data_IF_925674835938
#
_entry.id   IF_925674835938
#
_cell.length_a   1.000
_cell.length_b   1.000
_cell.length_c   1.000
_cell.angle_alpha   90.00
_cell.angle_beta   90.00
_cell.angle_gamma   90.00
#
_symmetry.space_group_name_H-M   'P 1'
#
loop_
_entity.id
_entity.type
_entity.pdbx_description
1 polymer ?
#
# COMPACT_ATOMS: atom_id res chain seq x y z
N UNK A 1 11.45 -19.17 -16.49
CA UNK A 1 10.65 -19.21 -17.96
C UNK A 1 9.85 -17.98 -17.93
N UNK A 2 11.38 -16.94 -17.39
CA UNK A 2 10.91 -15.27 -18.10
C UNK A 2 11.88 -14.41 -18.94
N UNK A 3 12.77 -15.30 -19.25
CA UNK A 3 13.69 -14.45 -20.35
C UNK A 3 13.97 -14.50 -21.75
N UNK A 4 12.33 -14.63 -22.21
CA UNK A 4 12.62 -14.44 -24.17
C UNK A 4 11.43 -13.51 -24.43
N UNK A 5 10.75 -12.59 -23.80
CA UNK A 5 10.00 -11.43 -24.79
C UNK A 5 10.72 -10.60 -24.40
N UNK A 6 12.15 -10.03 -24.57
CA UNK A 6 12.60 -8.99 -24.84
C UNK A 6 13.20 -8.88 -26.13
N UNK A 7 13.51 -9.16 -27.09
CA UNK A 7 14.35 -9.18 -28.15
C UNK A 7 13.18 -9.08 -29.65
N UNK A 8 13.04 -7.36 -29.59
CA UNK A 8 12.49 -6.93 -30.60
C UNK A 8 12.53 -7.46 -32.00
N UNK A 9 11.71 -7.96 -33.25
CA UNK A 9 11.47 -8.40 -34.78
C UNK A 9 12.02 -6.58 -35.22
N UNK A 10 13.48 -6.11 -35.10
CA UNK A 10 13.91 -5.22 -36.35
C UNK A 10 14.40 -6.07 -37.43
N UNK A 11 13.93 -6.96 -37.79
CA UNK A 11 14.50 -7.95 -38.87
C UNK A 11 13.12 -8.67 -39.70
N UNK A 12 12.18 -7.90 -40.09
CA UNK A 12 11.54 -8.20 -41.12
C UNK A 12 11.51 -7.03 -42.03
N UNK A 13 12.69 -6.92 -42.94
CA UNK A 13 12.74 -6.18 -43.97
C UNK A 13 12.33 -6.91 -45.25
N UNK A 14 10.72 -6.68 -45.88
CA UNK A 14 9.96 -6.80 -46.84
C UNK A 14 11.32 -6.68 -47.98
N UNK A 15 11.67 -7.51 -48.99
CA UNK A 15 11.93 -7.31 -49.99
C UNK A 15 10.87 -6.16 -51.11
N UNK A 16 11.48 -5.52 -51.66
CA UNK A 16 10.49 -4.33 -52.63
C UNK A 16 10.06 -5.53 -53.58
N UNK A 17 8.91 -5.76 -53.38
CA UNK A 17 7.98 -6.47 -55.06
C UNK A 17 8.01 -5.01 -56.11
N UNK A 18 8.95 -5.96 -57.37
CA UNK A 18 8.58 -4.55 -58.87
C UNK A 18 7.86 -4.35 -59.12
N UNK A 19 7.92 -2.48 -59.60
CA UNK A 19 6.76 -1.93 -60.28
C UNK A 19 6.36 -2.32 -61.29
N UNK A 20 5.36 -2.91 -61.94
CA UNK A 20 5.30 -2.58 -63.73
C UNK A 20 5.38 -1.20 -64.00
N UNK A 21 5.93 -1.15 -65.59
CA UNK A 21 6.42 0.15 -66.01
C UNK A 21 4.87 0.60 -66.49
N UNK A 22 4.54 1.63 -66.75
CA UNK A 22 3.29 2.29 -67.60
C UNK A 22 4.37 3.03 -68.95
N UNK A 23 3.04 2.51 -69.92
CA UNK A 23 3.26 3.11 -71.59
C UNK A 23 3.31 4.20 -71.66
N UNK A 24 4.05 5.52 -72.89
CA UNK A 24 4.17 6.59 -72.83
C UNK A 24 2.98 7.15 -74.00
N UNK A 25 2.39 8.27 -73.89
CA UNK A 25 1.91 9.46 -74.31
C UNK A 25 0.63 9.49 -75.26
N UNK A 26 0.23 10.36 -75.05
CA UNK A 26 -1.18 10.41 -75.81
C UNK A 26 -2.03 11.12 -75.17
N UNK A 27 -2.15 12.66 -75.44
CA UNK A 27 -3.07 14.11 -75.72
C UNK A 27 -4.42 13.70 -75.21
N UNK A 28 -4.84 15.02 -73.99
CA UNK A 28 -5.81 15.28 -73.95
C UNK A 28 -7.41 15.29 -74.22
N UNK A 29 -8.82 15.82 -73.17
CA UNK A 29 -9.59 16.13 -73.29
C UNK A 29 -10.31 16.38 -72.08
N UNK A 30 -10.70 17.45 -71.56
CA UNK A 30 -11.81 17.50 -70.28
C UNK A 30 -13.16 18.09 -71.50
N UNK A 31 -13.89 18.38 -71.12
CA UNK A 31 -14.97 17.68 -70.36
C UNK A 31 -16.72 17.75 -71.22
N UNK A 32 -17.74 16.65 -70.57
CA UNK A 32 -18.24 17.98 -70.14
C UNK A 32 -19.69 17.02 -68.77
N UNK A 33 -20.61 17.67 -68.14
CA UNK A 33 -21.50 17.59 -67.10
C UNK A 33 -22.33 16.88 -67.21
N UNK A 34 -22.68 16.06 -66.07
CA UNK A 34 -24.13 15.89 -65.97
C UNK A 34 -24.26 15.21 -64.63
N UNK A 35 -24.76 15.86 -63.09
CA UNK A 35 -26.20 15.96 -62.80
C UNK A 35 -26.99 14.32 -62.42
N UNK A 36 -27.34 14.10 -61.37
CA UNK A 36 -28.50 13.07 -61.16
C UNK A 36 -27.75 12.62 -60.01
N UNK A 37 -28.80 11.99 -58.70
CA UNK A 37 -28.53 11.03 -57.25
C UNK A 37 -28.74 10.10 -57.62
N UNK A 38 -28.56 9.20 -56.78
CA UNK A 38 -28.96 7.81 -56.44
C UNK A 38 -28.74 6.72 -55.52
N UNK A 39 -29.52 6.42 -54.73
CA UNK A 39 -29.52 5.70 -53.08
C UNK A 39 -28.81 4.04 -53.06
N UNK A 40 -28.19 4.09 -52.21
CA UNK A 40 -28.26 2.66 -51.56
C UNK A 40 -27.68 1.35 -52.02
N UNK A 41 -26.61 1.26 -51.76
CA UNK A 41 -25.74 -0.06 -51.40
C UNK A 41 -25.13 -0.01 -50.05
N UNK A 42 -25.12 -1.39 -49.24
CA UNK A 42 -24.79 -1.81 -48.12
C UNK A 42 -23.25 -2.29 -48.62
N UNK A 43 -22.43 -2.21 -47.09
CA UNK A 43 -21.02 -2.92 -47.43
C UNK A 43 -21.13 -3.87 -46.47
N UNK A 44 -20.32 -4.93 -46.99
CA UNK A 44 -19.61 -5.98 -46.82
C UNK A 44 -19.28 -6.45 -45.51
N UNK A 45 -19.48 -7.56 -44.15
CA UNK A 45 -18.62 -7.56 -43.44
C UNK A 45 -17.55 -8.35 -43.60
N UNK A 46 -16.10 -8.58 -42.70
CA UNK A 46 -15.13 -9.26 -43.60
C UNK A 46 -15.10 -10.43 -42.39
N UNK A 47 -15.03 -11.42 -43.54
CA UNK A 47 -14.48 -12.60 -42.40
C UNK A 47 -13.33 -13.66 -41.69
N UNK A 48 -12.63 -14.19 -41.46
CA UNK A 48 -11.61 -14.21 -40.40
C UNK A 48 -10.51 -14.77 -40.89
N UNK A 49 -9.74 -13.98 -40.27
CA UNK A 49 -8.23 -14.48 -40.47
C UNK A 49 -7.63 -15.71 -40.10
N UNK A 50 -6.71 -16.15 -40.52
CA UNK A 50 -6.46 -17.92 -40.49
C UNK A 50 -5.85 -17.86 -39.64
N UNK A 51 -5.20 -19.08 -38.63
CA UNK A 51 -5.00 -19.51 -37.63
C UNK A 51 -3.30 -19.47 -38.30
N UNK A 52 -2.59 -19.02 -38.23
CA UNK A 52 -0.43 -19.56 -38.80
C UNK A 52 0.03 -20.03 -37.09
N UNK A 53 -0.22 -21.48 -37.22
CA UNK A 53 1.00 -21.78 -36.18
C UNK A 53 2.22 -22.79 -36.59
N UNK A 54 3.56 -21.61 -36.13
CA UNK A 54 4.59 -21.94 -36.09
C UNK A 54 5.48 -22.61 -35.74
N UNK A 55 5.65 -23.86 -35.50
CA UNK A 55 6.39 -24.65 -34.67
C UNK A 55 7.86 -24.49 -34.79
N UNK A 56 8.70 -24.48 -33.98
CA UNK A 56 10.25 -23.92 -34.37
C UNK A 56 11.03 -25.11 -33.28
N UNK A 57 11.30 -26.31 -33.96
CA UNK A 57 12.07 -27.45 -33.51
C UNK A 57 13.42 -27.14 -34.46
N UNK A 58 14.50 -26.79 -33.93
CA UNK A 58 15.94 -26.99 -34.31
C UNK A 58 16.86 -26.38 -35.51
N UNK A 59 17.23 -25.71 -34.98
CA UNK A 59 18.52 -24.68 -35.23
C UNK A 59 19.49 -24.34 -34.21
N UNK A 60 20.81 -24.47 -34.33
CA UNK A 60 21.66 -24.46 -33.15
C UNK A 60 22.33 -23.44 -32.97
N UNK A 61 22.72 -23.22 -30.97
CA UNK A 61 22.92 -21.98 -30.68
C UNK A 61 24.84 -21.50 -30.17
N UNK A 62 24.78 -20.51 -30.94
CA UNK A 62 26.74 -20.23 -30.59
C UNK A 62 26.98 -20.10 -28.96
N UNK A 63 28.07 -21.13 -29.16
CA UNK A 63 28.83 -21.11 -27.49
C UNK A 63 29.25 -19.88 -26.89
N UNK A 64 29.01 -19.95 -25.60
CA UNK A 64 29.14 -18.55 -24.59
C UNK A 64 30.57 -19.57 -23.54
N UNK A 65 31.26 -18.53 -22.96
CA UNK A 65 31.74 -19.73 -21.90
C UNK A 65 31.23 -18.99 -20.63
N UNK A 66 31.54 -20.58 -19.80
CA UNK A 66 30.89 -20.19 -18.61
C UNK A 66 31.70 -19.26 -17.70
N UNK A 67 31.08 -18.56 -17.15
CA UNK A 67 31.46 -17.82 -15.69
C UNK A 67 30.43 -17.58 -14.90
N UNK A 68 30.06 -18.38 -14.30
CA UNK A 68 28.98 -18.62 -12.71
C UNK A 68 29.18 -17.85 -11.84
N UNK A 69 29.05 -17.19 -11.32
CA UNK A 69 29.16 -16.39 -9.82
C UNK A 69 28.91 -17.23 -8.68
N UNK A 70 30.15 -17.30 -7.72
CA UNK A 70 30.02 -17.84 -6.57
C UNK A 70 30.24 -16.71 -5.30
N UNK A 71 29.13 -15.83 -4.74
CA UNK A 71 29.47 -15.19 -4.05
C UNK A 71 28.88 -15.86 -2.45
N UNK A 72 29.71 -16.60 -1.70
CA UNK A 72 29.38 -17.21 -0.64
C UNK A 72 28.73 -16.41 0.79
N UNK A 73 28.08 -16.73 1.03
CA UNK A 73 27.38 -16.27 2.83
C UNK A 73 28.52 -17.00 3.26
N UNK A 74 28.18 -16.10 4.70
CA UNK A 74 29.31 -16.29 6.08
C UNK A 74 28.24 -17.47 6.78
N UNK A 75 29.42 -18.15 7.60
CA UNK A 75 28.81 -19.19 8.59
C UNK A 75 29.17 -18.50 9.92
N UNK A 76 27.88 -19.22 10.86
CA UNK A 76 27.99 -18.35 12.20
C UNK A 76 29.42 -18.69 12.98
N UNK A 77 30.36 -18.25 13.82
CA UNK A 77 30.97 -18.51 14.78
C UNK A 77 30.50 -19.06 15.79
N UNK A 78 31.52 -20.55 16.16
CA UNK A 78 30.92 -20.62 17.22
C UNK A 78 31.80 -20.48 18.51
N UNK A 79 31.76 -19.94 19.96
CA UNK A 79 32.23 -19.45 20.86
C UNK A 79 32.65 -20.70 21.33
N UNK A 80 33.76 -20.97 21.71
CA UNK A 80 34.93 -21.35 22.19
C UNK A 80 34.79 -21.38 23.86
N UNK A 81 34.71 -22.37 24.40
CA UNK A 81 34.57 -23.07 25.53
C UNK A 81 36.33 -22.80 26.29
N UNK A 82 36.59 -22.49 27.25
CA UNK A 82 37.72 -22.76 28.06
C UNK A 82 37.90 -24.57 28.27
N UNK A 83 39.61 -25.17 27.57
CA UNK A 83 39.00 -27.01 28.15
C UNK A 83 40.02 -26.77 29.55
N UNK A 84 39.52 -28.15 30.00
CA UNK A 84 41.19 -28.57 30.99
C UNK A 84 40.15 -29.44 32.27
N UNK A 85 40.17 -30.46 32.27
CA UNK A 85 39.91 -31.09 34.10
C UNK A 85 39.50 -32.32 34.10
N UNK A 86 40.52 -33.36 34.49
CA UNK A 86 40.20 -34.32 34.09
C UNK A 86 38.84 -35.20 35.16
N UNK A 87 38.80 -36.32 34.63
CA UNK A 87 38.25 -37.59 35.30
C UNK A 87 39.30 -38.49 35.64
N UNK A 88 39.27 -38.77 37.20
CA UNK A 88 38.60 -40.05 36.68
C UNK A 88 38.02 -41.04 38.16
N UNK A 89 37.14 -41.86 37.86
CA UNK A 89 36.54 -43.12 38.03
C UNK A 89 36.33 -43.13 40.00
N UNK A 90 35.25 -43.71 40.01
CA UNK A 90 34.91 -45.36 41.25
C UNK A 90 35.13 -45.04 42.22
N UNK A 91 34.01 -45.88 43.31
CA UNK A 91 33.83 -46.34 44.49
C UNK A 91 32.88 -45.67 45.47
N UNK A 92 31.96 -45.82 46.09
CA UNK A 92 31.94 -47.06 47.10
C UNK A 92 31.76 -46.20 48.51
N UNK A 93 30.85 -47.03 49.17
CA UNK A 93 30.69 -46.68 50.72
C UNK A 93 29.43 -45.84 50.72
N UNK A 94 27.91 -46.10 51.38
CA UNK A 94 27.86 -47.00 52.58
C UNK A 94 27.51 -46.45 53.69
N UNK A 95 26.76 -46.90 54.65
CA UNK A 95 26.77 -46.68 56.24
C UNK A 95 25.98 -45.50 56.52
N UNK A 96 24.18 -45.68 56.28
CA UNK A 96 23.98 -46.06 57.67
C UNK A 96 23.46 -44.65 58.72
N UNK A 97 22.27 -44.47 59.43
CA UNK A 97 21.57 -45.44 60.71
C UNK A 97 20.72 -44.49 60.76
N UNK A 98 19.19 -45.29 60.21
CA UNK A 98 18.37 -45.15 61.92
C UNK A 98 17.78 -44.27 62.55
N UNK A 99 16.34 -45.21 62.66
CA UNK A 99 15.22 -44.30 63.53
C UNK A 99 14.06 -44.27 62.78
N UNK A 100 13.22 -45.40 62.82
CA UNK A 100 12.18 -45.80 63.59
C UNK A 100 11.49 -44.58 64.41
N UNK A 101 10.36 -44.56 64.76
CA UNK A 101 9.22 -45.59 65.05
C UNK A 101 7.70 -44.38 64.33
N UNK A 102 6.46 -45.19 64.34
CA UNK A 102 5.41 -44.99 64.48
C UNK A 102 4.53 -44.01 64.38
N UNK A 103 3.29 -44.19 63.65
CA UNK A 103 2.06 -43.71 64.16
C UNK A 103 0.80 -43.39 63.61
N UNK A 104 0.03 -43.77 62.68
CA UNK A 104 -1.29 -43.34 62.67
C UNK A 104 -1.71 -41.73 62.47
N UNK A 105 -2.34 -41.39 61.21
CA UNK A 105 -3.37 -40.25 61.50
C UNK A 105 -3.81 -39.93 59.88
N UNK A 106 -4.61 -40.35 59.50
CA UNK A 106 -5.66 -39.67 58.64
C UNK A 106 -4.98 -38.18 58.03
N UNK A 107 -6.04 -38.39 57.08
CA UNK A 107 -6.84 -37.73 55.94
C UNK A 107 -6.84 -35.76 56.03
N UNK A 108 -6.12 -35.75 55.04
CA UNK A 108 -5.91 -34.19 54.51
C UNK A 108 -5.05 -33.10 53.83
N UNK A 109 -4.16 -33.97 52.95
CA UNK A 109 -2.94 -33.51 51.95
C UNK A 109 -3.63 -32.79 50.31
N UNK A 110 -4.32 -32.42 50.62
CA UNK A 110 -4.61 -31.08 49.51
C UNK A 110 -4.59 -30.26 49.62
N UNK A 111 -4.05 -28.88 50.24
CA UNK A 111 -4.23 -27.93 50.29
C UNK A 111 -3.04 -26.97 50.86
N UNK A 112 -1.98 -27.15 50.29
CA UNK A 112 -0.78 -26.26 50.84
C UNK A 112 0.18 -26.24 49.96
N UNK A 113 0.21 -26.51 48.95
CA UNK A 113 1.55 -26.61 48.02
C UNK A 113 1.07 -26.04 46.68
N UNK A 114 0.74 -24.89 46.31
CA UNK A 114 0.73 -24.45 45.11
C UNK A 114 0.63 -22.60 45.13
N UNK A 115 1.97 -22.26 45.86
CA UNK A 115 2.43 -20.83 45.97
C UNK A 115 4.65 -21.20 46.06
N UNK A 116 4.89 -20.87 45.04
CA UNK A 116 5.95 -21.12 44.75
C UNK A 116 6.69 -22.06 43.43
N UNK A 117 5.95 -21.56 42.46
CA UNK A 117 7.03 -21.79 41.18
C UNK A 117 5.87 -20.95 40.06
N UNK A 118 6.49 -19.54 40.30
CA UNK A 118 6.54 -18.35 39.16
C UNK A 118 6.96 -17.35 39.82
N UNK A 119 8.52 -17.16 40.12
CA UNK A 119 9.14 -16.43 40.16
C UNK A 119 10.60 -16.53 39.73
N UNK A 120 10.45 -15.92 38.34
CA UNK A 120 11.20 -15.87 37.38
C UNK A 120 10.47 -15.46 35.74
N UNK A 121 10.00 -13.88 35.54
CA UNK A 121 9.81 -13.38 34.32
C UNK A 121 9.49 -12.18 34.43
N UNK A 122 10.12 -11.26 35.57
CA UNK A 122 9.78 -9.94 35.59
C UNK A 122 10.50 -9.17 35.32
N UNK A 123 10.19 -8.96 33.67
CA UNK A 123 10.45 -7.34 33.24
C UNK A 123 9.98 -7.51 32.33
N UNK A 124 8.73 -6.14 31.92
CA UNK A 124 8.38 -5.56 30.47
C UNK A 124 7.24 -5.48 30.44
N UNK A 125 6.23 -4.37 30.35
CA UNK A 125 6.46 -3.33 30.66
C UNK A 125 5.49 -2.64 30.47
N UNK A 126 5.37 -1.73 31.69
CA UNK A 126 4.16 -0.96 32.32
C UNK A 126 4.66 0.62 31.43
N UNK A 127 3.53 1.11 30.77
CA UNK A 127 3.62 2.36 30.08
C UNK A 127 3.03 3.27 30.51
N UNK A 128 4.17 3.82 32.05
CA UNK A 128 3.93 5.03 32.69
C UNK A 128 4.51 6.09 32.00
N UNK A 129 3.78 6.86 31.87
CA UNK A 129 3.37 8.46 31.13
C UNK A 129 4.64 8.56 30.50
N UNK A 130 4.27 9.29 29.40
CA UNK A 130 5.37 10.27 29.02
C UNK A 130 5.84 11.38 29.77
N UNK A 131 6.96 10.81 30.76
CA UNK A 131 7.71 12.32 31.38
C UNK A 131 8.52 12.63 29.98
N UNK A 132 8.20 13.63 29.87
CA UNK A 132 8.98 15.00 28.34
C UNK A 132 9.78 14.78 29.03
N UNK A 133 11.30 13.39 28.36
CA UNK A 133 12.43 13.55 28.16
C UNK A 133 12.90 14.86 27.41
N UNK A 134 13.32 16.08 28.50
CA UNK A 134 13.67 17.01 27.73
C UNK A 134 15.36 16.17 27.02
N UNK A 135 15.39 16.74 25.53
CA UNK A 135 16.37 15.73 25.06
C UNK A 135 17.76 16.57 25.70
N UNK A 136 18.60 15.71 26.27
CA UNK A 136 20.23 16.34 26.49
C UNK A 136 20.32 17.05 25.43
N UNK A 137 20.75 18.25 26.09
CA UNK A 137 21.55 19.47 24.77
C UNK A 137 22.26 18.94 24.18
N UNK A 138 22.53 18.79 23.02
CA UNK A 138 23.42 18.28 21.90
C UNK A 138 25.13 19.24 22.45
N UNK A 139 25.56 18.93 23.41
CA UNK A 139 26.47 19.09 23.96
C UNK A 139 28.16 18.88 23.54
N UNK A 140 27.96 17.65 22.93
CA UNK A 140 29.25 17.23 22.68
C UNK A 140 29.54 17.92 20.91
N UNK A 141 30.62 18.09 20.59
CA UNK A 141 30.82 17.96 19.24
C UNK A 141 30.12 16.44 18.39
N UNK A 142 30.83 15.40 18.60
CA UNK A 142 30.40 14.32 17.86
C UNK A 142 28.89 14.00 17.90
N UNK A 143 28.06 14.46 18.73
CA UNK A 143 26.49 13.91 18.90
C UNK A 143 26.17 15.62 17.60
N UNK A 144 26.83 16.41 17.55
CA UNK A 144 26.29 17.44 16.46
C UNK A 144 26.87 16.86 15.54
N UNK A 145 27.80 16.22 15.03
CA UNK A 145 28.13 15.65 13.84
C UNK A 145 27.65 15.22 13.47
N UNK A 146 26.95 14.21 14.41
CA UNK A 146 26.14 12.46 13.80
C UNK A 146 24.35 13.13 14.10
N UNK A 147 24.40 14.17 14.23
CA UNK A 147 22.67 15.01 13.52
C UNK A 147 23.48 15.85 12.52
N UNK A 148 24.04 16.40 12.42
CA UNK A 148 23.75 17.28 10.77
C UNK A 148 24.54 16.52 9.37
N UNK A 149 25.08 15.04 9.89
CA UNK A 149 25.23 14.21 8.73
C UNK A 149 23.90 13.14 8.73
N UNK A 150 22.96 13.13 9.65
CA UNK A 150 21.64 12.42 9.40
C UNK A 150 21.14 13.33 8.82
N UNK A 151 20.62 14.72 9.25
CA UNK A 151 19.74 15.76 8.72
C UNK A 151 20.58 15.89 7.04
N UNK A 152 21.55 15.70 6.42
CA UNK A 152 22.00 16.01 5.40
C UNK A 152 21.94 14.68 4.33
N UNK A 153 21.95 13.53 5.10
CA UNK A 153 21.58 12.61 4.33
C UNK A 153 19.92 12.75 3.97
N UNK A 154 19.29 12.85 5.29
CA UNK A 154 17.73 13.25 4.75
C UNK A 154 17.39 14.66 3.26
N UNK A 155 17.88 15.32 4.02
CA UNK A 155 17.74 16.63 3.10
C UNK A 155 18.66 16.34 1.76
N UNK A 156 19.25 15.12 1.65
CA UNK A 156 19.63 14.63 0.01
C UNK A 156 19.11 14.24 -0.49
N UNK A 157 18.55 13.21 0.48
CA UNK A 157 17.61 11.97 -0.24
C UNK A 157 16.21 12.22 -0.61
N UNK A 158 15.68 13.26 0.06
CA UNK A 158 14.32 13.83 -0.34
C UNK A 158 14.27 14.83 -0.39
N UNK A 159 15.23 16.20 -0.50
CA UNK A 159 15.02 17.90 -0.83
C UNK A 159 15.21 17.70 -2.28
N UNK A 160 16.58 16.79 -2.53
CA UNK A 160 16.83 16.73 -3.98
C UNK A 160 16.16 16.59 -4.92
N UNK A 161 15.86 15.53 -4.53
CA UNK A 161 15.00 14.47 -6.03
C UNK A 161 13.55 15.61 -5.98
N UNK A 162 12.93 16.43 -4.72
CA UNK A 162 11.70 17.04 -4.41
C UNK A 162 12.27 18.49 -5.11
N UNK A 163 12.83 19.02 -4.83
CA UNK A 163 13.43 20.45 -6.03
C UNK A 163 14.03 20.13 -7.15
N UNK A 164 14.45 19.07 -7.35
CA UNK A 164 14.75 19.43 -9.29
C UNK A 164 13.35 18.34 -9.65
N UNK A 165 12.29 18.20 -9.16
CA UNK A 165 10.79 18.11 -9.78
C UNK A 165 10.42 19.53 -10.12
N UNK A 166 10.41 20.76 -9.26
CA UNK A 166 9.96 21.63 -9.53
C UNK A 166 11.06 22.60 -10.27
N UNK A 167 12.15 22.37 -10.69
CA UNK A 167 13.22 23.08 -11.50
C UNK A 167 12.42 22.79 -12.66
N UNK A 168 12.23 20.92 -13.09
CA UNK A 168 11.85 20.64 -14.08
C UNK A 168 10.96 20.94 -14.83
N UNK A 169 9.85 21.39 -13.79
CA UNK A 169 8.28 21.46 -13.95
C UNK A 169 8.71 23.03 -14.41
N UNK A 170 9.57 24.02 -14.09
CA UNK A 170 9.25 25.54 -14.79
C UNK A 170 10.42 25.35 -15.74
N UNK A 171 11.31 24.60 -16.07
CA UNK A 171 12.43 24.76 -17.21
C UNK A 171 12.00 25.61 -18.43
N UNK A 172 10.64 25.53 -19.12
CA UNK A 172 10.54 25.85 -20.04
C UNK A 172 9.64 27.17 -19.87
N UNK A 173 9.59 27.92 -18.70
CA UNK A 173 8.68 28.72 -18.15
C UNK A 173 7.42 28.63 -17.62
N UNK A 174 6.38 29.97 -17.25
CA UNK A 174 5.29 29.62 -16.81
C UNK A 174 3.86 28.91 -17.67
N UNK A 175 4.23 29.75 -19.28
CA UNK A 175 3.21 28.89 -20.18
C UNK A 175 2.98 27.60 -20.35
N UNK A 176 3.61 26.70 -20.50
CA UNK A 176 3.87 25.28 -20.64
C UNK A 176 3.07 25.11 -19.60
N UNK A 177 3.12 25.02 -18.57
CA UNK A 177 2.71 24.89 -17.24
C UNK A 177 1.50 24.95 -17.02
N UNK A 178 0.60 26.11 -17.40
CA UNK A 178 -0.73 26.52 -17.38
C UNK A 178 -1.20 25.74 -18.87
N UNK A 179 -0.71 25.36 -19.64
CA UNK A 179 -1.54 24.97 -20.87
C UNK A 179 -1.66 23.38 -20.16
N UNK A 180 -0.58 22.52 -19.23
CA UNK A 180 -0.78 21.37 -19.10
C UNK A 180 -1.68 21.39 -17.99
N UNK A 181 -2.05 22.16 -16.78
CA UNK A 181 -3.00 22.31 -15.86
C UNK A 181 -4.58 22.32 -16.39
N UNK A 182 -4.53 23.20 -17.47
CA UNK A 182 -5.79 23.48 -18.26
C UNK A 182 -5.97 22.23 -18.92
N UNK A 183 -5.60 21.64 -19.30
CA UNK A 183 -6.21 20.06 -20.01
C UNK A 183 -7.18 19.65 -18.95
N UNK A 184 -7.93 19.07 -20.01
CA UNK A 184 -8.72 18.31 -19.71
C UNK A 184 -8.54 17.37 -19.29
N UNK A 185 -7.89 16.09 -19.73
CA UNK A 185 -7.13 14.97 -19.07
C UNK A 185 -6.77 15.23 -17.57
N UNK A 186 -6.04 16.24 -17.52
CA UNK A 186 -5.06 16.47 -16.27
C UNK A 186 -6.47 17.03 -15.34
N UNK A 187 -7.36 17.60 -15.84
CA UNK A 187 -8.89 18.44 -14.45
C UNK A 187 -9.64 17.05 -14.05
N UNK A 188 -9.65 15.88 -15.23
CA UNK A 188 -10.53 14.76 -15.15
C UNK A 188 -9.62 13.74 -13.78
N UNK A 189 -8.46 13.89 -14.36
CA UNK A 189 -7.19 13.11 -13.32
C UNK A 189 -7.32 13.30 -11.75
N UNK A 190 -7.27 14.91 -11.55
CA UNK A 190 -7.27 15.37 -10.52
C UNK A 190 -8.95 15.53 -9.68
N UNK A 191 -9.66 15.25 -10.75
CA UNK A 191 -11.26 15.35 -9.83
C UNK A 191 -11.59 13.51 -9.71
N UNK A 192 -10.97 12.72 -10.64
CA UNK A 192 -10.54 11.15 -9.80
C UNK A 192 -10.07 10.99 -8.71
N UNK A 193 -8.51 11.44 -8.44
CA UNK A 193 -8.25 11.28 -7.32
C UNK A 193 -9.17 12.08 -6.07
N UNK A 194 -9.22 13.24 -6.31
CA UNK A 194 -10.23 14.27 -5.14
C UNK A 194 -11.36 12.96 -5.07
N UNK A 195 -12.45 12.38 -5.77
CA UNK A 195 -13.46 11.54 -5.43
C UNK A 195 -12.80 10.20 -4.77
N UNK A 196 -12.30 10.16 -5.27
CA UNK A 196 -11.69 8.71 -4.64
C UNK A 196 -11.15 8.67 -3.14
N UNK A 197 -10.63 9.83 -2.81
CA UNK A 197 -10.15 10.09 -1.51
C UNK A 197 -11.62 10.68 -0.80
N UNK A 198 -12.49 10.96 -1.42
CA UNK A 198 -13.69 11.92 -0.62
C UNK A 198 -14.72 10.44 -0.79
N UNK A 199 -14.47 9.41 -0.87
CA UNK A 199 -15.50 8.50 -0.76
C UNK A 199 -14.06 7.70 -0.28
N UNK A 200 -13.60 6.52 0.08
CA UNK A 200 -12.56 5.97 0.33
C UNK A 200 -12.11 6.50 1.85
N UNK A 201 -11.89 7.56 2.64
CA UNK A 201 -11.35 8.07 3.44
C UNK A 201 -12.88 8.30 4.14
N UNK A 202 -13.91 8.36 4.21
CA UNK A 202 -14.84 8.25 5.13
C UNK A 202 -15.25 6.73 4.80
N UNK A 203 -15.52 6.37 4.31
CA UNK A 203 -16.03 4.95 4.42
C UNK A 203 -14.60 3.55 5.11
N UNK A 204 -13.63 4.19 5.12
CA UNK A 204 -12.78 3.62 5.64
C UNK A 204 -12.40 4.81 7.21
N UNK A 205 -12.53 5.35 7.59
CA UNK A 205 -12.81 6.05 8.92
C UNK A 205 -14.06 5.34 9.76
N UNK A 206 -15.40 5.23 8.98
CA UNK A 206 -16.15 4.66 9.76
C UNK A 206 -16.05 3.14 10.04
N UNK A 207 -15.59 2.29 9.16
CA UNK A 207 -14.90 0.95 9.30
C UNK A 207 -13.87 0.72 9.95
N UNK A 208 -12.97 1.61 10.00
CA UNK A 208 -11.88 1.18 11.07
C UNK A 208 -12.16 1.85 12.51
N UNK A 209 -12.78 3.07 12.65
CA UNK A 209 -13.17 2.94 14.04
C UNK A 209 -14.10 1.59 14.43
N UNK A 210 -15.36 1.21 13.84
CA UNK A 210 -15.93 0.17 14.58
C UNK A 210 -15.23 -0.50 14.60
N UNK A 211 -14.16 -1.17 13.80
CA UNK A 211 -12.93 -2.74 13.92
C UNK A 211 -12.35 -2.22 14.94
N UNK A 212 -11.52 -0.93 15.09
CA UNK A 212 -10.65 -0.82 16.36
C UNK A 212 -11.50 -0.76 17.51
N UNK A 213 -12.83 -0.08 17.85
CA UNK A 213 -13.62 -0.26 19.41
C UNK A 213 -13.70 -1.80 19.50
N UNK A 214 -14.29 -2.75 18.14
CA UNK A 214 -14.64 -3.94 18.39
C UNK A 214 -13.69 -4.53 19.09
N UNK A 215 -11.83 -4.85 18.46
CA UNK A 215 -11.15 -5.11 18.71
C UNK A 215 -10.29 -5.00 19.80
N UNK A 216 -10.52 -3.79 20.59
CA UNK A 216 -10.29 -3.20 21.75
C UNK A 216 -10.69 -3.90 23.14
N UNK A 217 -12.52 -3.68 22.76
CA UNK A 217 -13.06 -3.92 23.83
C UNK A 217 -13.70 -5.13 24.19
N UNK A 218 -13.58 -6.24 23.17
CA UNK A 218 -13.36 -7.15 22.86
C UNK A 218 -12.55 -8.25 23.15
N UNK A 219 -12.33 -9.27 24.02
CA UNK A 219 -11.54 -10.50 23.97
C UNK A 219 -11.79 -11.76 23.76
N UNK A 220 -11.16 -12.05 22.29
CA UNK A 220 -11.79 -12.99 21.70
C UNK A 220 -10.22 -14.04 21.27
N UNK A 221 -10.49 -15.51 21.06
CA UNK A 221 -9.07 -16.27 20.92
C UNK A 221 -8.58 -16.00 19.85
N UNK A 222 -9.57 -15.37 19.17
CA UNK A 222 -8.79 -14.94 17.61
C UNK A 222 -8.55 -13.91 17.13
N UNK A 223 -7.95 -12.70 18.40
CA UNK A 223 -7.94 -11.27 18.13
C UNK A 223 -6.58 -11.37 17.10
N UNK A 224 -5.74 -12.03 17.46
CA UNK A 224 -4.16 -12.23 17.19
C UNK A 224 -3.79 -12.29 15.78
N UNK A 225 -5.02 -13.35 15.07
CA UNK A 225 -5.12 -13.21 13.87
C UNK A 225 -5.97 -12.38 12.91
N UNK A 226 -6.93 -12.00 13.75
CA UNK A 226 -7.69 -10.74 13.41
C UNK A 226 -6.96 -9.15 13.06
N UNK A 227 -5.70 -8.93 13.92
CA UNK A 227 -4.71 -8.31 13.47
C UNK A 227 -3.55 -8.15 12.54
N UNK A 228 -3.37 -9.88 12.56
CA UNK A 228 -2.75 -10.01 11.65
C UNK A 228 -2.94 -9.94 10.20
N UNK A 229 -4.43 -10.44 9.86
CA UNK A 229 -5.45 -10.18 9.02
C UNK A 229 -5.39 -8.82 8.35
N UNK A 230 -5.80 -7.38 9.27
CA UNK A 230 -5.54 -5.89 8.97
C UNK A 230 -4.26 -5.60 8.78
N UNK A 231 -3.64 -6.41 9.13
CA UNK A 231 -1.59 -5.55 8.80
C UNK A 231 -1.28 -6.50 7.35
N UNK A 232 -2.01 -7.61 6.98
CA UNK A 232 -1.84 -8.14 5.79
C UNK A 232 -1.67 -7.24 4.57
N UNK A 233 -2.50 -6.07 3.80
CA UNK A 233 -2.01 -5.22 3.39
C UNK A 233 -1.49 -4.46 2.96
N UNK A 234 -0.16 -4.03 4.27
CA UNK A 234 1.23 -4.00 4.82
C UNK A 234 2.09 -4.34 4.05
N UNK A 235 1.69 -6.00 4.24
CA UNK A 235 2.59 -6.91 3.54
C UNK A 235 2.95 -7.28 1.77
N UNK A 236 1.50 -7.14 1.81
CA UNK A 236 1.30 -7.33 0.05
C UNK A 236 1.36 -6.14 -0.42
N UNK A 237 2.27 -6.21 -1.83
CA UNK A 237 2.70 -5.53 -3.00
C UNK A 237 1.35 -4.38 -3.39
N UNK A 238 1.09 -3.65 -3.28
CA UNK A 238 -0.31 -2.85 -3.54
C UNK A 238 -0.71 -3.40 -5.58
N UNK A 239 0.40 -3.70 -6.23
CA UNK A 239 0.38 -4.03 -7.44
C UNK A 239 0.03 -5.26 -7.42
N UNK A 240 0.04 -6.63 -6.48
CA UNK A 240 -0.35 -7.61 -6.02
C UNK A 240 -1.93 -7.86 -6.30
N UNK A 241 -2.02 -6.97 -4.78
CA UNK A 241 -3.48 -6.79 -4.51
C UNK A 241 -4.75 -6.31 -5.85
N UNK A 242 -3.93 -4.93 -6.72
CA UNK A 242 -5.03 -5.39 -7.73
C UNK A 242 -5.30 -6.51 -8.68
N UNK A 243 -4.01 -6.70 -9.03
CA UNK A 243 -4.17 -7.71 -9.32
C UNK A 243 -4.81 -9.13 -9.26
N UNK A 244 -5.20 -9.21 -8.04
CA UNK A 244 -5.85 -10.05 -7.07
C UNK A 244 -7.60 -9.80 -7.41
N UNK A 245 -7.37 -8.43 -7.28
CA UNK A 245 -8.98 -7.44 -6.84
C UNK A 245 -9.60 -7.96 -8.65
N UNK A 246 -8.31 -7.57 -9.47
CA UNK A 246 -9.12 -8.06 -10.93
C UNK A 246 -9.78 -9.19 -11.10
N UNK A 247 -8.77 -10.56 -10.89
CA UNK A 247 -9.07 -11.93 -10.92
C UNK A 247 -9.87 -12.47 -10.41
N UNK A 248 -10.17 -11.61 -9.23
CA UNK A 248 -11.77 -11.97 -8.19
C UNK A 248 -13.12 -11.64 -8.14
N UNK A 249 -13.25 -10.08 -9.23
CA UNK A 249 -14.09 -9.41 -9.60
C UNK A 249 -13.82 -9.26 -10.73
N UNK A 250 -13.30 -9.85 -11.40
CA UNK A 250 -13.19 -9.61 -13.19
C UNK A 250 -14.22 -10.43 -13.88
N UNK A 251 -14.27 -10.77 -15.28
CA UNK A 251 -15.22 -11.56 -16.00
C UNK A 251 -15.38 -12.98 -15.72
N UNK A 252 -14.65 -13.92 -15.10
CA UNK A 252 -13.83 -15.21 -14.76
C UNK A 252 -14.00 -15.24 -13.22
N UNK A 253 -13.91 -14.02 -12.86
CA UNK A 253 -14.40 -14.08 -11.49
C UNK A 253 -15.10 -14.84 -10.34
N UNK A 254 -14.86 -15.32 -9.38
CA UNK A 254 -15.48 -16.13 -8.32
C UNK A 254 -16.94 -14.96 -7.88
N UNK A 255 -16.95 -13.68 -8.17
CA UNK A 255 -18.06 -12.76 -8.26
C UNK A 255 -18.55 -12.34 -9.11
N UNK A 256 -18.06 -13.11 -10.71
CA UNK A 256 -18.27 -12.64 -11.89
C UNK A 256 -20.14 -12.41 -11.88
N UNK A 257 -20.64 -13.86 -11.85
CA UNK A 257 -22.22 -13.57 -11.76
C UNK A 257 -22.53 -13.15 -11.25
N UNK A 258 -22.33 -12.66 -9.83
CA UNK A 258 -23.44 -11.88 -8.93
C UNK A 258 -23.58 -10.44 -9.40
N UNK A 259 -21.61 -9.64 -9.86
CA UNK A 259 -22.04 -8.60 -10.35
C UNK A 259 -22.51 -8.24 -11.64
N UNK A 260 -22.57 -9.45 -12.59
CA UNK A 260 -23.36 -9.33 -13.83
C UNK A 260 -24.87 -9.19 -13.83
N UNK A 261 -25.39 -10.09 -12.77
CA UNK A 261 -27.00 -10.00 -12.21
C UNK A 261 -26.99 -8.45 -12.15
N UNK A 262 -26.29 -8.04 -11.26
CA UNK A 262 -26.79 -6.53 -10.21
C UNK A 262 -26.11 -5.52 -11.79
N UNK A 263 -25.60 -5.85 -12.50
CA UNK A 263 -25.16 -4.80 -13.43
C UNK A 263 -23.71 -3.72 -13.22
N UNK A 264 -23.42 -3.96 -12.14
CA UNK A 264 -22.40 -3.48 -11.09
C UNK A 264 -21.07 -4.28 -12.10
N UNK A 265 -20.24 -3.37 -12.48
CA UNK A 265 -18.93 -3.20 -13.05
C UNK A 265 -17.96 -2.61 -11.93
N UNK A 266 -17.09 -3.20 -11.65
CA UNK A 266 -15.83 -3.17 -10.49
C UNK A 266 -14.54 -2.92 -11.29
N UNK A 267 -14.16 -3.88 -12.00
CA UNK A 267 -12.98 -3.95 -12.86
C UNK A 267 -13.35 -2.46 -13.88
N UNK A 268 -12.13 -2.33 -14.59
CA UNK A 268 -12.47 -0.58 -15.03
C UNK A 268 -13.24 0.12 -14.67
N UNK A 269 -13.53 0.59 -13.40
CA UNK A 269 -14.41 1.53 -13.06
C UNK A 269 -14.38 2.04 -11.55
N UNK A 270 -14.86 3.18 -10.92
CA UNK A 270 -14.65 3.95 -10.38
C UNK A 270 -14.86 2.80 -8.93
N UNK A 271 -15.90 2.19 -8.73
CA UNK A 271 -16.20 1.38 -7.38
C UNK A 271 -14.75 0.29 -7.15
N UNK A 272 -14.41 0.01 -8.44
CA UNK A 272 -13.43 -0.78 -8.11
C UNK A 272 -11.89 -0.28 -7.61
N UNK A 273 -11.82 0.88 -8.10
CA UNK A 273 -10.40 2.28 -7.41
C UNK A 273 -10.86 2.30 -6.14
N UNK A 274 -12.05 2.35 -5.90
CA UNK A 274 -12.50 2.84 -4.54
C UNK A 274 -11.59 1.95 -3.37
N UNK A 275 -12.38 0.26 -3.59
CA UNK A 275 -12.41 -0.68 -3.10
C UNK A 275 -10.99 -0.79 -2.72
N UNK A 276 -10.17 -0.92 -3.98
CA UNK A 276 -8.96 -0.71 -4.37
C UNK A 276 -7.58 0.24 -2.96
N UNK A 277 -8.56 1.35 -3.20
CA UNK A 277 -7.94 2.01 -1.93
C UNK A 277 -8.51 2.01 -0.92
N UNK A 278 -9.95 1.23 -0.51
CA UNK A 278 -10.45 1.05 0.87
C UNK A 278 -9.43 0.24 1.33
N UNK A 279 -9.13 -1.32 0.63
CA UNK A 279 -8.45 -2.14 1.16
C UNK A 279 -6.90 -1.80 1.69
N UNK A 280 -6.35 -1.06 0.68
CA UNK A 280 -5.15 -0.49 1.11
C UNK A 280 -4.72 0.55 2.41
N UNK A 281 -5.61 1.11 2.26
CA UNK A 281 -5.86 2.35 3.30
C UNK A 281 -6.34 2.15 4.91
N UNK A 282 -7.54 1.11 5.12
CA UNK A 282 -7.90 0.82 5.98
C UNK A 282 -7.47 0.58 7.42
N UNK A 283 -6.23 -0.03 7.36
CA UNK A 283 -4.96 -0.29 8.37
C UNK A 283 -4.45 0.77 9.07
N UNK A 284 -4.75 1.96 8.66
CA UNK A 284 -3.95 3.40 8.90
C UNK A 284 -4.74 3.78 10.08
N UNK A 285 -6.47 3.61 9.74
CA UNK A 285 -7.07 4.15 10.77
C UNK A 285 -7.23 3.10 12.36
N UNK A 286 -7.43 1.81 11.95
CA UNK A 286 -7.16 0.94 12.99
C UNK A 286 -5.68 0.90 13.94
N UNK A 287 -4.67 0.94 13.32
CA UNK A 287 -3.29 0.91 13.91
C UNK A 287 -3.39 1.88 14.67
N UNK A 288 -3.96 3.33 14.33
CA UNK A 288 -4.10 4.47 15.22
C UNK A 288 -4.93 4.78 16.58
N UNK A 289 -6.01 4.32 15.89
CA UNK A 289 -6.97 4.25 16.77
C UNK A 289 -6.81 3.15 18.18
N UNK A 290 -6.45 1.88 17.92
CA UNK A 290 -5.93 0.68 18.89
C UNK A 290 -5.75 1.17 19.89
N UNK A 291 -4.25 1.90 19.94
CA UNK A 291 -3.13 2.29 21.01
C UNK A 291 -3.66 3.44 22.00
N UNK A 292 -4.73 4.58 21.04
CA UNK A 292 -5.36 5.19 21.30
C UNK A 292 -6.54 4.81 22.44
N UNK A 293 -6.99 3.71 21.96
CA UNK A 293 -8.45 3.33 23.08
C UNK A 293 -8.25 2.44 24.03
N UNK A 294 -6.87 2.04 23.61
CA UNK A 294 -6.00 1.20 25.37
C UNK A 294 -5.37 1.82 26.16
N UNK A 295 -5.53 3.05 26.22
CA UNK A 295 -4.76 4.07 26.82
C UNK A 295 -6.05 4.90 27.62
N UNK A 296 -7.01 4.37 27.16
CA UNK A 296 -8.11 5.50 27.56
C UNK A 296 -8.76 4.51 28.92
N UNK A 297 -9.16 5.25 30.12
CA UNK A 297 -9.65 4.86 31.21
C UNK A 297 -10.95 4.00 31.04
N UNK A 298 -11.57 2.94 30.92
CA UNK A 298 -12.73 2.20 30.65
C UNK A 298 -13.88 2.58 31.84
N UNK A 299 -12.99 3.64 32.99
CA UNK A 299 -14.60 3.69 34.30
C UNK A 299 -15.43 4.82 33.46
N UNK A 300 -15.42 5.54 32.82
CA UNK A 300 -15.98 6.75 31.75
C UNK A 300 -17.35 5.83 30.93
N UNK A 301 -17.27 4.66 30.15
CA UNK A 301 -17.75 3.82 29.64
C UNK A 301 -18.65 3.13 30.72
N UNK A 302 -18.33 2.68 31.74
CA UNK A 302 -18.72 2.13 33.01
C UNK A 302 -19.96 3.23 33.44
N UNK A 303 -19.48 4.19 33.91
CA UNK A 303 -20.46 4.89 34.20
C UNK A 303 -21.44 5.25 33.35
N UNK A 304 -21.18 5.62 32.11
CA UNK A 304 -22.22 5.81 31.27
C UNK A 304 -23.85 4.58 31.49
N UNK A 305 -22.61 3.48 30.93
CA UNK A 305 -23.94 2.32 31.50
C UNK A 305 -24.60 2.11 32.46
N UNK A 306 -24.12 2.33 33.71
CA UNK A 306 -24.79 2.73 35.00
C UNK A 306 -25.64 3.51 34.88
N UNK A 307 -25.87 4.42 34.33
CA UNK A 307 -26.63 5.61 34.69
C UNK A 307 -27.90 5.47 33.14
N UNK A 308 -27.56 3.79 32.63
CA UNK A 308 -28.55 3.33 31.68
C UNK A 308 -28.66 4.33 30.36
N UNK A 309 -27.32 4.76 30.20
CA UNK A 309 -27.15 5.14 28.74
C UNK A 309 -26.71 3.91 28.00
N UNK A 310 -27.30 3.77 26.63
CA UNK A 310 -27.29 2.64 25.62
C UNK A 310 -25.83 2.77 24.50
N UNK A 311 -25.60 1.72 24.34
CA UNK A 311 -24.07 1.37 23.48
C UNK A 311 -23.59 2.96 22.62
N UNK A 312 -25.08 3.09 21.64
CA UNK A 312 -24.63 4.61 21.27
C UNK A 312 -24.79 5.60 21.33
N UNK A 313 -25.50 5.85 22.37
CA UNK A 313 -25.36 6.58 23.41
C UNK A 313 -23.54 7.24 23.95
N UNK A 314 -23.19 5.95 24.94
CA UNK A 314 -21.75 5.63 25.22
C UNK A 314 -20.99 6.12 24.18
N UNK A 315 -21.04 5.53 23.09
CA UNK A 315 -20.17 5.80 21.87
C UNK A 315 -20.28 7.62 21.16
N UNK A 316 -21.39 7.75 20.85
CA UNK A 316 -21.18 9.65 20.24
C UNK A 316 -21.20 10.15 21.68
N UNK A 317 -20.92 10.50 23.12
CA UNK A 317 -21.35 11.15 23.82
C UNK A 317 -19.68 11.00 24.42
N UNK A 318 -19.35 9.52 24.65
CA UNK A 318 -18.10 9.35 25.94
C UNK A 318 -17.13 9.02 24.76
N UNK A 319 -16.94 7.86 24.04
CA UNK A 319 -15.78 7.34 23.21
C UNK A 319 -15.02 8.54 22.26
N UNK A 320 -16.62 8.91 21.20
CA UNK A 320 -16.22 9.67 20.13
C UNK A 320 -15.73 10.25 20.28
N UNK A 321 -15.74 11.90 21.44
CA UNK A 321 -15.14 12.88 22.01
C UNK A 321 -13.65 12.00 22.11
N UNK A 322 -13.09 11.37 23.07
CA UNK A 322 -12.72 11.62 23.86
C UNK A 322 -11.30 11.00 22.55
N UNK A 323 -11.82 9.72 21.62
CA UNK A 323 -10.46 9.57 20.36
C UNK A 323 -10.40 10.52 18.94
N UNK A 324 -11.35 11.29 19.46
CA UNK A 324 -11.12 12.44 18.17
C UNK A 324 -9.95 12.76 17.33
N UNK A 325 -8.85 13.12 18.46
CA UNK A 325 -7.82 13.32 17.86
C UNK A 325 -6.99 12.49 17.43
N UNK A 326 -7.00 11.11 18.15
CA UNK A 326 -6.41 9.93 17.17
C UNK A 326 -6.81 9.53 15.83
N UNK A 327 -7.94 9.85 16.33
CA UNK A 327 -9.23 9.41 14.59
C UNK A 327 -8.69 10.31 13.84
N UNK A 328 -8.50 11.65 14.19
CA UNK A 328 -8.04 12.61 13.04
C UNK A 328 -6.54 12.67 12.81
N UNK A 329 -5.45 11.99 13.35
CA UNK A 329 -4.19 11.42 13.00
C UNK A 329 -4.68 10.79 12.19
N UNK A 330 -5.64 9.58 12.37
CA UNK A 330 -5.81 8.04 11.33
C UNK A 330 -6.58 8.68 9.87
N UNK A 331 -7.34 9.70 10.09
CA UNK A 331 -7.70 10.34 8.60
C UNK A 331 -6.92 11.04 7.99
N UNK A 332 -6.13 11.81 8.83
CA UNK A 332 -4.78 12.80 7.86
C UNK A 332 -4.07 11.34 7.35
N UNK A 333 -3.78 10.55 7.96
CA UNK A 333 -2.67 9.76 7.44
C UNK A 333 -3.36 8.50 6.49
N UNK A 334 -5.08 8.18 6.73
CA UNK A 334 -5.49 7.51 5.54
C UNK A 334 -5.51 8.10 4.49
N UNK A 335 -5.75 9.87 4.65
CA UNK A 335 -5.85 10.45 3.51
C UNK A 335 -4.55 10.47 2.38
N UNK A 336 -3.64 10.65 3.06
CA UNK A 336 -2.24 10.88 2.97
C UNK A 336 -1.82 9.73 1.72
N UNK A 337 -2.36 8.52 2.12
CA UNK A 337 -1.96 7.31 1.77
C UNK A 337 -2.72 6.94 0.11
N UNK A 338 -4.15 7.51 0.47
CA UNK A 338 -5.15 7.59 -0.47
C UNK A 338 -4.76 8.11 -2.02
N UNK A 339 -4.40 9.32 -1.35
CA UNK A 339 -3.61 10.73 -2.73
C UNK A 339 -2.62 9.97 -3.43
N UNK A 340 -1.76 8.94 -2.28
CA UNK A 340 -0.94 8.16 -2.94
C UNK A 340 -0.80 6.64 -3.58
N UNK A 341 -1.69 6.50 -3.84
CA UNK A 341 -1.93 5.10 -4.03
C UNK A 341 -2.10 5.16 -5.45
N UNK A 342 -1.59 4.42 -6.35
CA UNK A 342 -0.79 3.75 -7.57
C UNK A 342 -0.75 2.24 -7.67
N UNK A 343 -0.01 1.88 -6.77
CA UNK A 343 0.11 -0.04 -7.43
C UNK A 343 -1.41 -0.49 -7.15
N UNK A 344 -2.05 -0.58 -6.66
CA UNK A 344 -3.45 -1.15 -6.63
C UNK A 344 -4.35 -0.35 -7.80
N UNK A 345 -4.35 0.25 -7.81
CA UNK A 345 -5.35 1.12 -8.77
C UNK A 345 -4.71 1.36 -10.04
N UNK A 346 -3.78 0.94 -9.81
CA UNK A 346 -3.46 0.81 -11.90
C UNK A 346 -3.71 -0.25 -12.71
N UNK A 347 -3.80 -1.24 -11.71
CA UNK A 347 -3.91 -2.46 -12.34
C UNK A 347 -5.58 -2.84 -12.73
N UNK A 348 -6.34 -2.44 -11.74
CA UNK A 348 -7.73 -2.50 -11.31
C UNK A 348 -8.37 -1.50 -12.85
N UNK A 349 -8.25 -0.43 -12.74
CA UNK A 349 -8.34 0.96 -13.25
C UNK A 349 -8.22 0.80 -14.58
N UNK A 350 -7.52 0.20 -15.58
CA UNK A 350 -6.94 -0.31 -16.88
C UNK A 350 -6.24 1.49 -17.29
N UNK A 351 -5.84 2.21 -16.21
CA UNK A 351 -5.73 3.34 -16.78
C UNK A 351 -6.11 3.68 -17.69
N UNK A 352 -7.41 3.96 -18.03
CA UNK A 352 -8.04 4.60 -19.29
C UNK A 352 -8.55 6.19 -19.05
N UNK A 353 -7.53 6.94 -19.75
CA UNK A 353 -7.65 8.40 -20.53
C UNK A 353 -9.10 9.24 -20.41
N UNK A 354 -9.45 9.98 -19.48
CA UNK A 354 -10.65 10.48 -19.17
C UNK A 354 -11.76 9.55 -18.68
N UNK A 355 -11.39 8.20 -18.36
CA UNK A 355 -12.30 7.97 -17.47
C UNK A 355 -11.90 6.91 -16.27
N UNK A 356 -10.87 6.52 -15.79
CA UNK A 356 -10.31 5.93 -14.82
C UNK A 356 -8.89 6.14 -14.31
N UNK A 357 -8.42 7.01 -15.23
CA UNK A 357 -7.72 7.72 -15.05
C UNK A 357 -7.22 8.30 -13.58
N UNK A 358 -6.08 8.41 -12.80
CA UNK A 358 -5.94 9.16 -11.30
C UNK A 358 -4.48 9.58 -11.91
N UNK A 359 -4.48 11.14 -10.76
CA UNK A 359 -3.43 11.58 -11.21
C UNK A 359 -2.16 10.79 -10.89
N UNK A 360 -2.00 10.37 -9.94
CA UNK A 360 -0.46 9.06 -10.03
C UNK A 360 -0.30 8.57 -11.37
N UNK A 361 -1.23 7.94 -11.92
CA UNK A 361 -0.94 7.11 -13.51
C UNK A 361 -1.02 8.45 -14.50
N UNK A 362 -1.71 9.33 -14.57
CA UNK A 362 -1.55 10.18 -15.47
C UNK A 362 0.19 10.93 -15.24
N UNK A 363 0.91 11.12 -14.40
CA UNK A 363 2.10 11.57 -14.07
C UNK A 363 3.04 9.82 -14.78
N UNK A 364 2.39 8.86 -14.38
CA UNK A 364 3.17 7.90 -15.14
C UNK A 364 3.04 7.59 -16.51
N UNK A 365 1.79 7.78 -17.00
CA UNK A 365 1.49 8.10 -18.74
C UNK A 365 2.40 8.99 -19.31
N UNK A 366 2.49 9.79 -19.04
CA UNK A 366 3.06 11.20 -19.27
C UNK A 366 4.66 11.36 -19.47
N UNK A 367 5.51 10.53 -18.35
CA UNK A 367 6.36 9.98 -18.34
C UNK A 367 6.83 8.93 -19.34
N UNK A 368 6.06 7.90 -19.46
CA UNK A 368 6.15 6.70 -20.23
C UNK A 368 5.68 7.38 -21.58
N UNK A 369 5.13 8.33 -22.29
CA UNK A 369 4.48 9.03 -23.56
C UNK A 369 5.43 9.65 -24.07
N UNK A 370 7.11 9.92 -22.76
CA UNK A 370 8.57 10.90 -23.07
C UNK A 370 7.57 12.27 -23.23
N UNK A 371 6.66 12.66 -22.62
CA UNK A 371 6.21 14.14 -22.32
C UNK A 371 6.36 14.43 -21.01
N UNK A 372 8.04 14.52 -20.85
CA UNK A 372 8.85 14.71 -19.68
C UNK A 372 7.87 16.00 -18.80
N UNK A 373 7.49 17.04 -19.65
CA UNK A 373 7.06 18.38 -19.27
C UNK A 373 5.58 17.98 -18.46
N UNK A 374 4.90 17.51 -19.21
CA UNK A 374 3.56 17.33 -18.35
C UNK A 374 3.78 16.39 -17.42
N UNK A 375 4.55 15.64 -17.01
CA UNK A 375 4.64 14.85 -16.14
C UNK A 375 5.28 15.22 -15.21
N UNK A 376 6.32 16.40 -14.96
CA UNK A 376 6.43 17.28 -14.24
C UNK A 376 5.96 17.82 -13.79
N UNK A 377 5.13 18.87 -14.56
CA UNK A 377 3.78 19.96 -14.40
C UNK A 377 2.93 19.00 -13.63
N UNK A 378 2.73 17.64 -14.26
CA UNK A 378 1.48 16.98 -12.91
C UNK A 378 1.95 16.96 -11.89
N UNK A 379 3.41 16.33 -11.39
CA UNK A 379 4.00 16.13 -10.06
C UNK A 379 3.79 17.03 -9.30
N UNK A 380 4.50 18.39 -9.72
CA UNK A 380 4.54 19.60 -8.86
C UNK A 380 2.80 19.98 -8.43
N UNK A 381 2.08 19.98 -9.46
CA UNK A 381 0.79 19.93 -9.09
C UNK A 381 -0.09 19.01 -8.05
N UNK A 382 0.67 18.01 -8.11
CA UNK A 382 -0.22 16.46 -7.15
C UNK A 382 0.25 16.81 -6.39
N UNK A 383 1.73 17.48 -6.17
CA UNK A 383 2.75 18.13 -4.93
C UNK A 383 1.85 18.92 -4.47
N UNK A 384 1.59 19.86 -4.66
CA UNK A 384 0.83 21.19 -4.37
C UNK A 384 -0.44 20.62 -3.83
N UNK A 385 -1.29 20.27 -4.61
CA UNK A 385 -2.43 19.88 -4.34
C UNK A 385 -2.49 18.65 -2.39
N UNK A 386 -1.53 17.67 -2.90
CA UNK A 386 -1.21 17.31 -1.84
C UNK A 386 -1.17 17.54 -0.37
N UNK A 387 -0.07 18.81 -0.56
CA UNK A 387 0.73 19.72 0.60
C UNK A 387 -1.04 20.91 1.49
N UNK A 388 -1.76 21.18 0.00
CA UNK A 388 -2.96 21.91 0.47
C UNK A 388 -4.01 21.17 1.32
N UNK A 389 -4.19 19.73 0.66
CA UNK A 389 -5.12 18.85 1.38
C UNK A 389 -4.61 18.68 2.95
N UNK A 390 -2.99 18.37 2.92
CA UNK A 390 -2.51 18.43 3.92
C UNK A 390 -2.97 19.63 5.02
N UNK A 391 -2.58 20.92 4.42
CA UNK A 391 -2.78 21.91 5.26
C UNK A 391 -4.26 22.58 5.41
N UNK A 392 -4.93 22.05 4.67
CA UNK A 392 -6.81 22.54 5.00
C UNK A 392 -6.91 21.48 6.45
N UNK A 393 -6.22 20.08 6.41
CA UNK A 393 -6.63 19.22 7.39
C UNK A 393 -6.00 19.45 8.73
N UNK A 394 -4.70 20.01 8.73
CA UNK A 394 -4.00 21.14 9.71
C UNK A 394 -5.05 21.91 10.53
N UNK A 395 -5.42 23.10 9.18
CA UNK A 395 -5.98 23.77 9.73
C UNK A 395 -7.37 23.42 10.40
N UNK A 396 -8.08 22.46 9.93
CA UNK A 396 -9.42 22.17 10.46
C UNK A 396 -9.25 21.70 12.02
N UNK A 397 -7.67 20.53 12.16
CA UNK A 397 -7.87 20.27 13.19
C UNK A 397 -7.10 21.34 14.46
N UNK A 398 -6.42 22.37 14.18
CA UNK A 398 -6.47 23.29 14.88
C UNK A 398 -7.56 24.09 15.20
N UNK A 399 -8.28 24.34 14.39
CA UNK A 399 -9.80 25.27 14.59
C UNK A 399 -10.76 24.06 15.77
N UNK A 400 -10.70 22.67 15.46
CA UNK A 400 -11.35 22.14 16.28
C UNK A 400 -10.78 22.22 17.63
N UNK A 401 -9.61 21.99 17.70
CA UNK A 401 -8.35 22.04 18.48
C UNK A 401 -8.81 23.18 19.55
N UNK A 402 -8.76 24.32 19.41
CA UNK A 402 -9.30 25.84 19.75
C UNK A 402 -10.47 25.83 20.78
N UNK A 403 -11.61 25.28 19.13
CA UNK A 403 -13.12 24.88 20.31
C UNK A 403 -13.04 24.31 21.24
N UNK A 404 -12.08 22.82 21.64
CA UNK A 404 -12.29 21.99 22.68
C UNK A 404 -11.34 22.78 23.65
N UNK A 405 -10.69 23.56 23.89
CA UNK A 405 -10.10 23.99 24.79
C UNK A 405 -10.75 24.97 25.84
N UNK A 406 -11.63 25.43 24.99
CA UNK A 406 -12.78 26.75 25.26
C UNK A 406 -13.79 26.06 26.11
#
# INVERSE_FOLDING_TARGET
MAACAQRQPAACAARPLATPRPPPHGRARLPPRAAGPATLAAAPAPAPAARCSCSCSDAPGPRWPAAAAAIAAPAPRRRDAPGGGAAPTSGSGASSSSGSSDGSGSGGAAAAQRRRVIAASGAAGGMGGHGGGRGEPVDSLPKRLLLGVAIAYIALVVLLPFINVFIQAFHKGIGPFLEHVLDPDFAHATRMTLLLAAVSVPLNTVFGTVAAILITRNQFPGKVFLLSLLDMPFSISPVVTGLMLTLLYGRSGWFAQFLAEHGFSLVFAFPGMALATMFVTMPFVVRELIPTLEQMDPSQEEAARTLGANPLQVFWHVTLPNIRWGLMYGVILTNARAMGEFGAVSVISGNIIGKTQTLTLFVESAYKEYNSEAAFAAAVLLSVLALMTLWVKDRVEQAAAAEAAK
#
